data_IF_659403204370
#
_entry.id   IF_659403204370
#
_cell.length_a   1.000
_cell.length_b   1.000
_cell.length_c   1.000
_cell.angle_alpha   90.00
_cell.angle_beta   90.00
_cell.angle_gamma   90.00
#
_symmetry.space_group_name_H-M   'P 1'
#
loop_
_entity.id
_entity.type
_entity.pdbx_description
1 polymer ?
#
# COMPACT_ATOMS: atom_id res chain seq x y z
N UNK A 1 -4.16 30.46 -19.29
CA UNK A 1 -5.85 29.52 -18.76
C UNK A 1 -6.67 29.55 -19.74
N UNK A 2 -6.95 28.46 -20.50
CA UNK A 2 -7.87 28.06 -21.40
C UNK A 2 -9.31 28.13 -20.93
N UNK A 3 -10.50 28.16 -21.49
CA UNK A 3 -11.72 28.22 -20.73
C UNK A 3 -12.36 27.19 -21.87
N UNK A 4 -12.84 26.10 -21.54
CA UNK A 4 -13.65 25.02 -22.75
C UNK A 4 -13.24 23.97 -22.75
N UNK A 5 -13.57 22.93 -23.37
CA UNK A 5 -13.85 21.49 -23.50
C UNK A 5 -12.14 20.83 -23.56
N UNK A 6 -11.57 20.06 -23.44
CA UNK A 6 -10.34 19.65 -23.79
C UNK A 6 -10.40 18.04 -23.67
N UNK A 7 -9.54 17.58 -24.59
CA UNK A 7 -9.43 16.16 -24.48
C UNK A 7 -7.43 16.56 -23.21
N UNK A 8 -7.35 15.21 -22.82
CA UNK A 8 -6.19 14.57 -21.58
C UNK A 8 -4.87 15.24 -22.23
N UNK A 9 -4.69 15.61 -24.20
CA UNK A 9 -3.41 16.06 -24.52
C UNK A 9 -3.13 17.54 -24.67
N UNK A 10 -4.92 18.24 -25.07
CA UNK A 10 -4.41 19.32 -25.33
C UNK A 10 -3.97 19.93 -24.51
N UNK A 11 -3.39 21.25 -24.83
CA UNK A 11 -3.17 22.33 -23.72
C UNK A 11 -3.83 23.44 -23.18
N UNK A 12 -4.44 23.47 -21.75
CA UNK A 12 -5.17 23.79 -20.64
C UNK A 12 -4.66 25.17 -20.45
N UNK A 13 -3.40 25.76 -20.01
CA UNK A 13 -3.13 26.75 -19.80
C UNK A 13 -0.98 26.76 -20.61
N UNK A 14 -0.68 28.11 -20.80
CA UNK A 14 0.96 28.16 -20.75
C UNK A 14 1.38 29.01 -19.61
N UNK A 15 2.20 28.05 -19.48
CA UNK A 15 3.52 28.82 -18.09
C UNK A 15 4.44 29.43 -18.72
N UNK A 16 4.81 30.88 -18.63
CA UNK A 16 5.61 31.62 -19.20
C UNK A 16 7.03 31.37 -17.76
N UNK A 17 8.05 30.86 -18.15
CA UNK A 17 9.24 31.11 -17.13
C UNK A 17 9.70 32.60 -16.95
N UNK A 18 10.49 33.24 -16.30
CA UNK A 18 11.45 34.11 -16.20
C UNK A 18 12.21 34.58 -16.98
N UNK A 19 12.81 33.61 -17.71
CA UNK A 19 13.59 33.86 -19.06
C UNK A 19 12.29 34.04 -20.25
N UNK A 20 11.01 33.81 -20.11
CA UNK A 20 10.43 34.18 -21.29
C UNK A 20 9.98 33.24 -21.98
N UNK A 21 10.64 31.84 -21.69
CA UNK A 21 10.07 30.07 -22.34
C UNK A 21 8.57 29.82 -22.19
N UNK A 22 8.10 29.71 -23.26
CA UNK A 22 6.65 29.07 -22.77
C UNK A 22 6.30 27.36 -22.87
N UNK A 23 5.71 26.87 -21.57
CA UNK A 23 5.62 25.33 -21.35
C UNK A 23 4.60 25.32 -21.43
N UNK A 24 3.58 24.32 -22.40
CA UNK A 24 2.52 24.14 -22.22
C UNK A 24 2.14 23.17 -21.24
N UNK A 25 0.92 23.04 -20.63
CA UNK A 25 0.49 22.66 -19.54
C UNK A 25 -0.79 21.72 -20.17
N UNK A 26 -0.92 20.56 -19.76
CA UNK A 26 -1.91 19.29 -20.83
C UNK A 26 -2.30 18.78 -19.22
N UNK A 27 -3.09 17.79 -19.23
CA UNK A 27 -3.99 17.53 -18.17
C UNK A 27 -2.94 15.92 -18.16
N UNK A 28 -2.41 15.82 -19.28
CA UNK A 28 -1.52 14.27 -19.31
C UNK A 28 -0.52 14.60 -18.51
N UNK A 29 0.08 13.60 -17.59
CA UNK A 29 1.24 13.74 -16.68
C UNK A 29 2.09 12.32 -17.32
N UNK A 30 3.56 13.00 -17.62
CA UNK A 30 4.29 11.39 -17.62
C UNK A 30 4.99 11.75 -16.68
N UNK A 31 5.38 10.72 -15.97
CA UNK A 31 6.31 10.22 -14.59
C UNK A 31 7.27 8.83 -14.48
N UNK A 32 7.64 9.08 -14.02
CA UNK A 32 8.85 7.50 -14.30
C UNK A 32 8.69 7.21 -12.68
N UNK A 33 8.37 5.90 -13.04
CA UNK A 33 7.68 5.23 -12.00
C UNK A 33 8.30 4.80 -10.84
N UNK A 34 9.40 4.60 -11.17
CA UNK A 34 10.81 4.50 -10.36
C UNK A 34 11.21 5.71 -9.18
N UNK A 35 10.45 6.76 -9.41
CA UNK A 35 10.77 8.11 -8.88
C UNK A 35 9.79 8.40 -8.17
N UNK A 36 10.00 8.61 -6.75
CA UNK A 36 8.87 9.12 -5.57
C UNK A 36 8.64 10.61 -6.09
N UNK A 37 7.34 11.04 -6.29
CA UNK A 37 6.72 12.16 -6.50
C UNK A 37 6.79 13.16 -5.01
N UNK A 38 7.15 14.10 -6.05
CA UNK A 38 7.45 15.22 -4.84
C UNK A 38 6.27 16.06 -4.15
N UNK A 39 6.41 16.30 -2.95
CA UNK A 39 5.55 16.91 -1.30
C UNK A 39 6.62 18.23 -0.76
N UNK A 40 5.70 19.17 -0.17
CA UNK A 40 6.52 20.11 0.51
C UNK A 40 7.18 19.71 1.52
N UNK A 41 6.56 18.73 2.31
CA UNK A 41 7.19 18.17 3.72
C UNK A 41 6.27 16.72 3.96
N UNK A 42 7.17 16.27 4.41
CA UNK A 42 6.62 14.72 5.35
C UNK A 42 6.77 14.88 6.60
N UNK A 43 5.19 14.26 6.91
CA UNK A 43 4.71 15.08 8.49
C UNK A 43 4.75 12.93 9.33
N UNK A 44 4.62 13.41 10.84
CA UNK A 44 4.46 11.95 10.84
C UNK A 44 3.14 11.90 11.05
N UNK A 45 2.58 10.19 10.82
CA UNK A 45 1.52 9.91 10.66
C UNK A 45 0.84 9.83 11.91
N UNK A 46 -0.28 10.35 12.49
CA UNK A 46 -1.28 10.45 13.75
C UNK A 46 -2.48 10.18 13.69
N UNK A 47 -3.00 9.84 12.71
CA UNK A 47 -4.20 9.54 12.52
C UNK A 47 -4.57 8.36 12.49
N UNK A 48 -5.45 7.57 12.88
CA UNK A 48 -5.34 5.84 12.87
C UNK A 48 -6.02 6.08 11.22
N UNK A 49 -5.88 4.76 10.57
CA UNK A 49 -6.78 3.87 9.37
C UNK A 49 -7.47 3.11 10.10
N UNK A 50 -9.13 3.52 9.77
CA UNK A 50 -10.24 2.51 10.61
C UNK A 50 -9.93 1.30 9.48
N UNK A 51 -9.86 0.70 9.98
CA UNK A 51 -9.57 -1.51 9.10
C UNK A 51 -11.19 -1.86 8.93
N UNK A 52 -11.53 -1.79 10.13
CA UNK A 52 -13.02 -2.01 10.36
C UNK A 52 -13.07 -3.43 10.26
N UNK A 53 -11.85 -3.40 11.08
CA UNK A 53 -11.27 -5.29 11.82
C UNK A 53 -11.14 -4.90 12.84
N UNK A 54 -11.41 -5.45 14.57
CA UNK A 54 -11.47 -4.91 15.34
C UNK A 54 -10.48 -5.47 16.08
N UNK A 55 -9.92 -6.95 15.01
CA UNK A 55 -8.71 -7.07 16.24
C UNK A 55 -7.62 -6.33 15.59
N UNK A 56 -7.25 -5.74 14.60
CA UNK A 56 -6.44 -5.19 14.12
C UNK A 56 -6.72 -3.40 14.65
N UNK A 57 -7.77 -3.28 14.79
CA UNK A 57 -8.00 -1.63 14.90
C UNK A 57 -7.74 -1.31 16.59
N UNK A 58 -8.21 -2.40 17.17
CA UNK A 58 -8.33 -2.73 18.94
C UNK A 58 -6.67 -3.05 19.25
N UNK A 59 -5.97 -4.28 18.89
CA UNK A 59 -4.48 -4.19 18.85
C UNK A 59 -3.33 -3.85 18.11
N UNK A 60 -3.54 -4.14 16.99
CA UNK A 60 -2.69 -4.09 16.10
C UNK A 60 -2.37 -2.70 15.15
N UNK A 61 -3.07 -1.63 15.79
CA UNK A 61 -3.73 -0.47 14.84
C UNK A 61 -2.43 -0.02 13.73
N UNK A 62 -3.28 0.64 12.45
CA UNK A 62 -2.38 1.61 11.50
C UNK A 62 -3.07 2.77 11.36
N UNK A 63 -1.72 3.44 11.47
CA UNK A 63 -2.13 5.34 10.62
C UNK A 63 -2.41 5.52 9.63
N UNK A 64 -3.43 6.70 9.15
CA UNK A 64 -3.19 7.22 7.89
C UNK A 64 -1.91 7.52 7.22
N UNK A 65 -0.89 6.78 6.09
CA UNK A 65 0.38 6.96 6.06
C UNK A 65 1.50 6.05 6.59
N UNK A 66 1.00 5.17 7.06
CA UNK A 66 1.25 4.26 8.10
C UNK A 66 2.05 2.71 6.93
N UNK A 67 2.94 2.12 7.10
CA UNK A 67 3.56 0.62 6.68
C UNK A 67 3.08 -0.23 7.52
N UNK A 68 2.39 -1.49 6.75
CA UNK A 68 2.06 -2.68 7.36
C UNK A 68 3.08 -3.80 6.54
N UNK A 69 3.02 -4.97 7.16
CA UNK A 69 3.08 -6.31 6.30
C UNK A 69 2.13 -7.54 6.64
N UNK A 70 1.51 -8.19 5.93
CA UNK A 70 0.93 -9.41 6.41
C UNK A 70 1.44 -10.29 5.91
N UNK A 71 2.27 -10.99 6.80
CA UNK A 71 3.28 -12.16 6.42
C UNK A 71 2.69 -13.38 7.02
N UNK A 72 2.36 -14.34 5.88
CA UNK A 72 2.05 -15.89 6.44
C UNK A 72 2.40 -16.27 5.22
N UNK A 73 2.00 -18.06 6.03
CA UNK A 73 1.90 -19.52 4.46
C UNK A 73 1.27 -19.26 3.70
N UNK A 74 1.00 -19.96 2.67
CA UNK A 74 0.57 -20.19 1.86
C UNK A 74 -1.21 -20.95 2.72
N UNK A 75 -2.26 -20.48 2.04
CA UNK A 75 -3.42 -20.73 2.60
C UNK A 75 -4.07 -19.91 4.11
N UNK A 76 -3.08 -19.28 4.82
CA UNK A 76 -3.28 -18.70 5.70
C UNK A 76 -4.48 -17.17 5.72
N UNK A 77 -4.92 -16.97 4.56
CA UNK A 77 -5.95 -15.79 4.02
C UNK A 77 -5.61 -14.70 4.08
N UNK A 78 -4.21 -14.22 3.51
CA UNK A 78 -3.20 -13.11 2.90
C UNK A 78 -4.34 -12.32 2.40
N UNK A 79 -4.50 -12.66 0.95
CA UNK A 79 -5.68 -11.94 0.33
C UNK A 79 -6.72 -12.00 0.63
N UNK A 80 -7.26 -12.56 1.28
CA UNK A 80 -8.81 -12.42 1.88
C UNK A 80 -8.84 -11.43 2.81
N UNK A 81 -8.05 -11.16 3.79
CA UNK A 81 -7.24 -10.14 4.78
C UNK A 81 -7.45 -8.91 4.18
N UNK A 82 -6.95 -8.99 2.96
CA UNK A 82 -6.59 -7.88 1.95
C UNK A 82 -7.73 -7.61 1.34
N UNK A 83 -8.57 -8.33 0.87
CA UNK A 83 -10.17 -7.76 0.61
C UNK A 83 -10.89 -7.16 1.35
N UNK A 84 -10.70 -7.69 2.41
CA UNK A 84 -11.45 -7.32 3.91
C UNK A 84 -10.77 -5.91 4.15
N UNK A 85 -9.57 -5.16 4.35
CA UNK A 85 -8.64 -4.00 4.45
C UNK A 85 -9.70 -3.33 3.39
N UNK A 86 -9.60 -3.80 1.81
CA UNK A 86 -9.79 -3.09 0.99
C UNK A 86 -11.53 -2.57 0.79
N UNK A 87 -12.16 -3.24 1.41
CA UNK A 87 -13.66 -3.30 1.68
C UNK A 87 -14.00 -2.05 2.43
N UNK A 88 -13.69 -2.31 3.88
CA UNK A 88 -13.66 -1.57 5.15
C UNK A 88 -12.91 -0.69 5.50
N UNK A 89 -11.82 -0.47 4.67
CA UNK A 89 -11.08 0.78 5.10
C UNK A 89 -11.28 1.92 4.94
N UNK A 90 -10.92 2.97 5.68
CA UNK A 90 -11.54 4.26 5.56
C UNK A 90 -10.74 5.02 4.88
N UNK A 91 -10.63 4.36 4.09
CA UNK A 91 -9.37 5.59 2.53
C UNK A 91 -10.44 5.87 1.94
N UNK A 92 -9.93 6.95 0.94
CA UNK A 92 -11.40 7.15 -0.11
C UNK A 92 -10.88 6.53 -1.41
N UNK A 93 -9.76 6.37 -1.58
CA UNK A 93 -9.28 5.81 -2.69
C UNK A 93 -7.82 4.47 -1.93
N UNK A 94 -8.30 2.95 -2.73
CA UNK A 94 -7.73 1.91 -2.74
C UNK A 94 -7.26 1.59 -4.06
N UNK A 95 -5.63 1.52 -3.62
CA UNK A 95 -5.17 1.09 -4.93
C UNK A 95 -4.62 -0.10 -5.06
N UNK A 96 -5.24 -1.41 -5.72
CA UNK A 96 -4.84 -3.04 -5.38
C UNK A 96 -3.90 -3.22 -6.45
N UNK A 97 -2.69 -4.14 -5.61
CA UNK A 97 -2.00 -4.25 -7.09
C UNK A 97 -1.30 -5.81 -6.65
N UNK A 98 -2.32 -6.60 -7.43
CA UNK A 98 -2.25 -7.87 -8.11
C UNK A 98 -0.57 -8.50 -8.57
N UNK A 99 0.55 -8.88 -7.63
CA UNK A 99 1.50 -8.92 -8.24
C UNK A 99 2.11 -10.02 -8.19
N UNK A 100 2.01 -10.61 -9.73
CA UNK A 100 2.39 -12.20 -9.82
C UNK A 100 1.15 -13.19 -9.65
N UNK A 101 0.38 -12.69 -9.03
CA UNK A 101 -1.05 -13.38 -8.77
C UNK A 101 -1.14 -14.92 -10.10
N UNK A 102 -2.25 -15.54 -9.21
CA UNK A 102 -2.80 -16.36 -9.63
C UNK A 102 -3.83 -15.98 -10.94
N UNK A 103 -4.29 -16.30 -12.31
CA UNK A 103 -5.03 -15.78 -12.95
C UNK A 103 -6.37 -15.99 -12.71
N UNK A 104 -7.10 -17.12 -11.92
CA UNK A 104 -7.99 -17.41 -11.19
C UNK A 104 -8.50 -16.51 -9.91
N UNK A 105 -7.78 -16.52 -8.87
CA UNK A 105 -7.25 -15.31 -7.98
C UNK A 105 -7.50 -13.75 -8.35
N UNK A 106 -7.12 -13.34 -9.48
CA UNK A 106 -7.67 -12.14 -10.41
C UNK A 106 -8.61 -11.75 -10.65
N UNK A 107 -8.91 -12.77 -11.51
CA UNK A 107 -10.92 -13.20 -11.91
C UNK A 107 -11.50 -13.37 -10.67
N UNK A 108 -11.61 -13.52 -9.83
CA UNK A 108 -12.54 -13.73 -8.85
C UNK A 108 -12.51 -11.99 -8.14
N UNK A 109 -11.10 -11.24 -7.85
CA UNK A 109 -10.99 -9.73 -7.60
C UNK A 109 -11.81 -9.06 -8.69
N UNK A 110 -11.55 -9.32 -10.18
CA UNK A 110 -12.26 -8.49 -10.91
C UNK A 110 -14.02 -8.79 -10.88
N UNK A 111 -14.71 -9.91 -10.64
CA UNK A 111 -15.81 -10.17 -10.68
C UNK A 111 -16.11 -9.90 -9.15
N UNK A 112 -15.77 -10.02 -7.99
CA UNK A 112 -16.30 -9.59 -6.67
C UNK A 112 -16.31 -8.20 -6.86
N UNK A 113 -15.27 -7.47 -6.76
CA UNK A 113 -14.95 -5.97 -6.45
C UNK A 113 -16.34 -4.85 -7.08
N UNK A 114 -16.82 -5.47 -8.06
CA UNK A 114 -17.70 -4.38 -8.61
C UNK A 114 -19.05 -4.91 -8.41
N UNK A 115 -19.40 -6.24 -7.63
CA UNK A 115 -20.76 -6.46 -6.66
C UNK A 115 -20.88 -5.72 -5.55
N UNK A 116 -18.98 -5.48 -4.92
CA UNK A 116 -19.13 -5.27 -3.09
C UNK A 116 -19.47 -4.03 -3.30
N UNK A 117 -20.40 -3.33 -2.35
CA UNK A 117 -20.74 -1.97 -2.15
C UNK A 117 -19.90 -1.62 -1.31
N UNK A 118 -19.84 0.04 -1.49
CA UNK A 118 -18.83 0.68 -0.04
C UNK A 118 -19.87 1.35 1.20
N UNK A 119 -19.84 0.84 2.06
CA UNK A 119 -20.64 0.97 3.37
C UNK A 119 -21.08 2.35 3.84
N UNK A 120 -19.88 3.08 2.91
CA UNK A 120 -20.26 4.65 3.58
C UNK A 120 -21.06 5.23 2.47
N UNK A 121 -20.69 4.96 1.07
CA UNK A 121 -21.41 5.58 -0.10
C UNK A 121 -23.17 4.40 -0.78
N UNK A 122 -23.08 3.17 -0.48
CA UNK A 122 -23.49 2.22 -1.06
C UNK A 122 -23.39 1.90 -2.73
N UNK A 123 -22.37 2.55 -3.45
CA UNK A 123 -21.98 2.52 -4.52
C UNK A 123 -21.27 0.91 -4.79
N UNK A 124 -20.97 0.99 -5.72
CA UNK A 124 -19.32 -0.31 -6.04
C UNK A 124 -18.42 0.30 -5.48
N UNK A 125 -17.54 -0.90 -5.09
CA UNK A 125 -16.33 -0.72 -4.63
C UNK A 125 -15.09 -0.40 -5.57
N UNK A 126 -15.73 -0.97 -7.07
CA UNK A 126 -14.77 -0.44 -8.03
C UNK A 126 -14.46 0.84 -8.26
N UNK A 127 -15.50 1.83 -7.81
CA UNK A 127 -15.71 3.75 -8.10
C UNK A 127 -14.64 3.95 -7.57
N UNK A 128 -13.96 3.63 -5.81
CA UNK A 128 -12.90 3.76 -5.45
C UNK A 128 -11.75 3.10 -5.13
N UNK A 129 -11.75 2.06 -6.33
CA UNK A 129 -10.33 0.99 -6.63
C UNK A 129 -9.82 1.47 -7.84
N UNK A 130 -8.47 1.80 -7.71
CA UNK A 130 -7.85 1.03 -8.97
C UNK A 130 -6.89 -0.52 -8.79
N UNK A 131 -7.63 -1.27 -9.73
CA UNK A 131 -6.40 -2.45 -9.66
C UNK A 131 -5.95 -2.47 -10.80
N UNK A 132 -4.06 -2.96 -10.53
CA UNK A 132 -3.59 -3.40 -11.08
C UNK A 132 -3.40 -5.40 -11.13
N UNK A 133 -3.59 -5.65 -11.76
CA UNK A 133 -3.25 -7.03 -12.29
C UNK A 133 -2.25 -7.44 -13.03
N UNK A 134 -1.21 -8.07 -12.03
CA UNK A 134 0.17 -8.78 -13.28
C UNK A 134 0.02 -10.22 -12.53
N UNK A 135 -0.34 -10.79 -13.62
CA UNK A 135 -0.83 -12.65 -13.41
C UNK A 135 0.68 -13.53 -13.35
N UNK A 136 0.89 -14.35 -13.12
CA UNK A 136 2.05 -15.11 -12.75
C UNK A 136 2.68 -15.30 -14.17
N UNK A 137 1.80 -15.40 -15.21
CA UNK A 137 2.17 -15.71 -16.85
C UNK A 137 2.91 -14.77 -17.29
N UNK A 138 2.69 -13.14 -16.86
CA UNK A 138 3.39 -12.24 -17.42
C UNK A 138 5.01 -12.26 -17.23
N UNK A 139 5.39 -11.47 -18.12
CA UNK A 139 6.79 -11.33 -18.41
C UNK A 139 7.33 -10.74 -16.99
N UNK A 140 8.41 -11.37 -16.34
CA UNK A 140 8.87 -10.83 -15.61
C UNK A 140 9.56 -9.39 -15.32
N UNK A 141 9.60 -8.62 -16.48
CA UNK A 141 9.72 -7.26 -16.33
C UNK A 141 8.58 -6.25 -15.78
N UNK A 142 7.40 -7.22 -16.56
CA UNK A 142 6.16 -6.56 -16.29
C UNK A 142 5.31 -6.53 -14.45
N UNK A 143 5.96 -8.18 -13.90
CA UNK A 143 5.95 -7.99 -12.34
C UNK A 143 6.48 -7.31 -11.91
N UNK A 144 7.76 -6.92 -11.94
CA UNK A 144 8.72 -5.94 -11.37
C UNK A 144 8.35 -4.58 -11.45
N UNK A 145 7.56 -3.74 -12.74
CA UNK A 145 7.10 -2.69 -12.97
C UNK A 145 5.59 -2.25 -11.98
N UNK A 146 4.77 -3.48 -12.02
CA UNK A 146 3.40 -3.76 -11.65
C UNK A 146 3.53 -2.86 -10.21
N UNK A 147 4.63 -3.14 -9.22
CA UNK A 147 4.55 -2.45 -8.23
C UNK A 147 5.04 -0.82 -7.91
N UNK A 148 5.94 -0.70 -8.63
CA UNK A 148 6.23 0.92 -9.10
C UNK A 148 5.01 1.77 -9.71
N UNK A 149 4.10 0.83 -10.65
CA UNK A 149 3.21 1.43 -11.58
C UNK A 149 1.83 2.14 -10.35
N UNK A 150 1.96 0.68 -9.36
CA UNK A 150 0.78 1.17 -8.12
C UNK A 150 1.10 2.55 -7.47
N UNK A 151 2.25 2.13 -6.90
CA UNK A 151 2.78 3.03 -5.74
C UNK A 151 2.81 4.84 -6.54
N UNK A 152 2.77 4.52 -7.46
CA UNK A 152 2.84 5.94 -8.54
C UNK A 152 1.74 6.23 -8.53
N UNK A 153 0.62 5.23 -8.92
CA UNK A 153 -0.57 6.02 -9.10
C UNK A 153 -1.24 6.23 -7.48
N UNK A 154 -0.66 5.57 -6.43
CA UNK A 154 -1.49 5.77 -5.46
C UNK A 154 -0.86 7.22 -4.97
N UNK A 155 0.53 7.47 -5.20
CA UNK A 155 0.98 8.68 -4.87
C UNK A 155 0.42 10.04 -5.83
N UNK A 156 -0.08 9.76 -7.24
CA UNK A 156 -0.46 10.61 -7.45
C UNK A 156 -2.71 11.19 -7.05
N UNK A 157 -2.97 10.23 -6.68
CA UNK A 157 -4.18 10.59 -5.79
C UNK A 157 -3.92 11.05 -4.25
N UNK A 158 -2.83 10.54 -3.87
CA UNK A 158 -2.25 10.78 -3.10
C UNK A 158 -1.82 12.72 -2.63
N UNK A 159 -1.32 13.17 -3.80
CA UNK A 159 -0.93 14.75 -4.04
C UNK A 159 -2.37 15.22 -4.44
N UNK A 160 -3.16 15.09 -4.64
CA UNK A 160 -5.06 15.62 -4.73
C UNK A 160 -5.49 15.89 -3.66
N UNK A 161 -4.87 15.27 -2.30
CA UNK A 161 -5.46 15.72 -1.21
C UNK A 161 -6.15 14.02 -0.44
N UNK A 162 -5.75 12.96 -1.15
CA UNK A 162 -6.76 12.05 -0.56
C UNK A 162 -6.48 11.04 0.44
N UNK A 163 -6.85 10.62 0.98
CA UNK A 163 -6.08 9.30 1.83
C UNK A 163 -6.65 7.98 0.89
N UNK A 164 -5.13 7.64 0.99
CA UNK A 164 -5.40 6.29 -0.28
C UNK A 164 -4.56 4.95 0.69
N UNK A 165 -5.26 4.09 0.29
CA UNK A 165 -4.58 2.82 0.89
C UNK A 165 -3.90 2.02 -0.30
N UNK A 166 -3.16 1.28 0.08
CA UNK A 166 -1.93 0.72 -1.22
C UNK A 166 -1.95 -0.60 -0.72
N UNK A 167 -2.56 -1.61 -1.42
CA UNK A 167 -2.33 -3.09 -0.92
C UNK A 167 -1.23 -3.80 -2.73
N UNK A 168 -0.34 -4.32 -1.07
CA UNK A 168 0.47 -5.32 -2.92
C UNK A 168 0.27 -6.49 -2.51
N UNK A 169 -0.43 -7.67 -3.39
CA UNK A 169 -0.33 -9.29 -3.01
C UNK A 169 0.22 -9.44 -4.19
N UNK A 170 1.39 -10.34 -4.20
CA UNK A 170 2.48 -9.69 -3.06
C UNK A 170 3.64 -9.60 -3.46
N UNK A 171 4.71 -8.75 -2.28
CA UNK A 171 5.89 -8.29 -2.00
C UNK A 171 6.83 -9.45 -2.48
N UNK A 172 6.21 -10.58 -1.99
CA UNK A 172 7.47 -11.48 -2.72
C UNK A 172 7.51 -12.11 -3.55
N UNK A 173 6.63 -11.84 -4.36
CA UNK A 173 6.61 -12.29 -5.75
C UNK A 173 7.36 -11.12 -6.77
N UNK A 174 7.30 -9.87 -6.11
CA UNK A 174 8.08 -8.62 -6.74
C UNK A 174 9.62 -8.95 -6.23
N UNK A 175 10.06 -9.68 -5.01
CA UNK A 175 10.98 -10.26 -4.82
C UNK A 175 11.96 -11.16 -5.90
N UNK A 176 10.58 -12.02 -6.10
CA UNK A 176 11.30 -12.88 -6.84
C UNK A 176 11.55 -12.75 -8.51
N UNK A 177 11.27 -11.35 -8.84
CA UNK A 177 10.96 -11.08 -9.84
C UNK A 177 12.08 -10.15 -10.41
N UNK A 178 12.94 -9.32 -8.51
CA UNK A 178 14.30 -8.56 -8.79
C UNK A 178 15.25 -10.38 -8.88
N UNK A 179 14.71 -10.94 -7.94
CA UNK A 179 15.83 -12.46 -8.45
C UNK A 179 16.17 -12.44 -9.74
N UNK A 180 15.29 -13.12 -10.21
CA UNK A 180 15.31 -13.62 -11.68
C UNK A 180 15.81 -12.11 -12.48
N UNK A 181 15.70 -11.15 -12.69
CA UNK A 181 16.08 -10.01 -13.19
C UNK A 181 17.19 -9.77 -12.89
N UNK A 182 17.98 -10.19 -11.91
CA UNK A 182 19.40 -9.98 -11.37
C UNK A 182 20.16 -11.07 -11.83
N UNK A 183 19.56 -12.77 -12.10
CA UNK A 183 19.96 -13.96 -12.29
C UNK A 183 20.42 -13.43 -13.94
N UNK A 184 19.65 -13.00 -14.57
CA UNK A 184 19.47 -12.87 -16.02
C UNK A 184 20.64 -11.71 -16.70
N UNK A 185 21.00 -10.67 -15.65
CA UNK A 185 21.92 -9.62 -15.96
C UNK A 185 23.50 -10.32 -15.42
N UNK A 186 23.33 -11.93 -14.59
CA UNK A 186 25.07 -12.19 -14.07
C UNK A 186 25.41 -11.04 -13.04
N UNK A 187 24.10 -10.46 -12.38
CA UNK A 187 25.05 -9.40 -10.81
C UNK A 187 25.15 -10.79 -10.33
N UNK A 188 26.26 -10.28 -9.30
CA UNK A 188 26.30 -11.09 -8.02
C UNK A 188 25.11 -11.30 -7.05
N UNK A 189 25.08 -12.70 -6.37
CA UNK A 189 23.99 -12.70 -5.96
C UNK A 189 24.44 -12.80 -4.19
N UNK A 190 23.27 -12.28 -3.71
CA UNK A 190 23.44 -11.84 -2.27
C UNK A 190 22.81 -13.33 -1.55
N UNK A 191 22.53 -13.30 -0.52
CA UNK A 191 21.83 -14.38 0.51
C UNK A 191 20.48 -15.05 -0.24
N UNK A 192 20.27 -16.13 -0.48
CA UNK A 192 19.55 -16.97 -1.04
C UNK A 192 19.17 -16.80 -2.63
N UNK A 193 20.38 -16.26 -3.15
CA UNK A 193 20.30 -15.46 -4.79
C UNK A 193 19.28 -14.28 -5.00
N UNK A 194 18.78 -13.67 -4.16
CA UNK A 194 18.52 -12.36 -3.97
C UNK A 194 19.45 -11.49 -4.59
N UNK A 195 19.04 -10.07 -5.02
CA UNK A 195 20.64 -9.34 -4.79
C UNK A 195 20.94 -8.36 -3.98
N UNK A 196 21.65 -8.14 -3.94
CA UNK A 196 22.51 -7.50 -2.55
C UNK A 196 21.58 -5.80 -2.02
N UNK A 197 20.89 -5.74 -3.13
CA UNK A 197 20.16 -4.27 -2.95
C UNK A 197 18.40 -4.91 -2.80
N UNK A 198 18.00 -5.98 -2.76
CA UNK A 198 17.16 -6.54 -2.56
C UNK A 198 16.26 -5.59 -1.32
N UNK A 199 16.95 -5.71 0.13
CA UNK A 199 16.55 -4.37 0.88
C UNK A 199 16.26 -2.92 0.53
N UNK A 200 17.36 -2.57 0.10
CA UNK A 200 17.06 -1.06 -0.41
C UNK A 200 15.96 -0.80 -1.35
N UNK A 201 15.86 -1.95 -2.04
CA UNK A 201 14.63 -1.54 -3.14
C UNK A 201 13.20 -1.77 -2.40
N UNK A 202 12.93 -2.39 -1.06
CA UNK A 202 11.91 -2.68 -0.10
C UNK A 202 11.78 -1.55 0.50
N UNK A 203 12.74 -0.94 1.03
CA UNK A 203 12.80 0.26 1.81
C UNK A 203 12.12 1.66 0.49
N UNK A 204 13.03 1.60 -0.19
CA UNK A 204 12.63 3.02 -1.26
C UNK A 204 10.80 2.73 -1.66
N UNK A 205 10.42 1.43 -1.37
CA UNK A 205 9.24 1.05 -2.24
C UNK A 205 8.05 1.49 -0.72
N UNK A 206 8.31 1.31 0.45
CA UNK A 206 7.45 1.49 1.78
C UNK A 206 7.87 2.80 2.03
N UNK A 207 8.90 3.68 1.90
CA UNK A 207 9.20 4.98 2.31
C UNK A 207 8.62 6.19 1.44
N UNK A 208 8.18 5.55 -0.07
CA UNK A 208 7.12 6.24 -0.68
C UNK A 208 5.42 6.60 0.15
N UNK A 209 5.24 5.52 0.87
CA UNK A 209 3.89 5.67 2.10
C UNK A 209 4.46 7.02 2.65
N UNK A 210 3.47 7.82 3.17
CA UNK A 210 3.74 9.03 4.33
C UNK A 210 1.86 9.48 4.47
N UNK A 211 1.89 10.80 5.52
CA UNK A 211 1.80 11.73 5.44
C UNK A 211 2.16 12.53 5.39
N UNK A 212 1.70 13.47 3.53
CA UNK A 212 2.20 14.66 3.81
C UNK A 212 1.69 15.53 2.86
N UNK A 213 2.62 17.07 3.12
CA UNK A 213 1.49 18.40 2.67
C UNK A 213 2.51 18.68 1.38
N UNK A 214 1.01 18.73 0.37
CA UNK A 214 1.38 18.45 -1.05
C UNK A 214 1.70 19.52 -1.67
N UNK A 215 2.53 19.49 -2.71
CA UNK A 215 2.47 20.51 -3.40
C UNK A 215 1.38 21.86 -4.02
N UNK A 216 1.74 22.82 -3.68
CA UNK A 216 0.40 24.17 -4.30
C UNK A 216 0.73 24.94 -3.34
N UNK A 217 -0.21 26.13 -2.76
CA UNK A 217 -0.11 26.80 -1.75
C UNK A 217 -1.69 26.91 -0.73
N UNK A 218 -2.27 25.54 -1.04
CA UNK A 218 -3.60 25.58 -0.15
C UNK A 218 -2.72 24.81 1.02
N UNK A 219 -1.75 23.97 1.20
CA UNK A 219 -1.06 23.15 2.57
C UNK A 219 -2.06 21.88 2.64
N UNK A 220 -2.40 21.23 1.44
CA UNK A 220 -3.21 20.15 1.06
C UNK A 220 -2.84 19.20 1.87
N UNK A 221 -3.18 18.27 2.36
CA UNK A 221 -2.39 17.13 3.08
C UNK A 221 -3.20 15.59 2.47
N UNK A 222 -2.22 14.59 2.26
CA UNK A 222 -2.50 13.37 1.64
C UNK A 222 -2.01 12.79 2.22
N UNK A 223 -2.48 11.72 2.01
CA UNK A 223 -1.95 10.11 3.12
C UNK A 223 -1.93 8.89 2.24
N UNK A 224 -0.43 8.48 1.78
CA UNK A 224 -1.03 6.92 1.28
C UNK A 224 -0.24 5.82 2.24
N UNK A 225 -0.88 5.13 2.79
CA UNK A 225 -0.59 3.58 3.71
C UNK A 225 -0.25 2.39 2.59
N UNK A 226 0.52 1.55 2.99
CA UNK A 226 1.10 0.77 2.12
C UNK A 226 0.93 -0.46 3.13
N UNK A 227 0.73 -1.47 2.65
CA UNK A 227 0.11 -3.05 2.88
C UNK A 227 0.64 -3.88 2.17
N UNK A 228 1.56 -4.84 2.96
CA UNK A 228 2.43 -5.73 1.76
C UNK A 228 2.38 -7.08 2.31
N UNK A 229 1.55 -7.95 1.54
CA UNK A 229 1.89 -9.26 1.77
C UNK A 229 3.02 -9.67 1.71
N UNK A 230 3.16 -10.78 2.87
CA UNK A 230 4.47 -11.25 2.42
C UNK A 230 3.89 -12.75 2.39
N UNK A 231 4.69 -13.68 1.41
CA UNK A 231 4.92 -15.31 1.34
C UNK A 231 6.03 -16.13 2.12
N UNK A 232 5.91 -16.15 3.10
CA UNK A 232 7.86 -16.90 3.32
C UNK A 232 7.54 -18.12 3.11
N UNK A 233 8.53 -19.01 2.40
CA UNK A 233 8.60 -20.34 1.91
C UNK A 233 8.55 -21.25 3.16
N UNK A 234 7.28 -21.93 3.39
CA UNK A 234 7.32 -23.11 4.60
C UNK A 234 6.63 -22.28 5.79
N UNK A 235 6.86 -21.12 5.70
CA UNK A 235 6.14 -20.02 6.56
C UNK A 235 7.44 -20.06 7.66
N UNK A 236 8.58 -19.77 7.32
CA UNK A 236 9.90 -19.19 7.58
C UNK A 236 9.96 -17.55 7.61
N UNK A 237 9.70 -17.07 8.68
CA UNK A 237 10.07 -15.84 9.10
C UNK A 237 11.65 -14.94 8.60
N UNK A 238 12.56 -16.06 8.38
CA UNK A 238 14.19 -15.73 8.77
C UNK A 238 14.13 -15.47 7.44
N UNK A 239 13.90 -15.80 6.18
CA UNK A 239 13.85 -15.47 4.71
C UNK A 239 14.23 -14.00 4.54
N UNK A 240 15.24 -13.86 3.27
CA UNK A 240 15.87 -12.71 2.91
C UNK A 240 14.24 -11.67 2.98
N UNK A 241 13.51 -11.78 2.60
CA UNK A 241 12.59 -10.68 2.30
C UNK A 241 11.68 -10.57 3.19
N UNK A 242 11.07 -11.32 4.02
CA UNK A 242 10.36 -11.28 5.23
C UNK A 242 11.39 -10.66 6.37
N UNK A 243 13.01 -10.99 6.75
CA UNK A 243 13.47 -10.32 7.43
C UNK A 243 14.17 -8.73 6.50
N UNK A 244 13.58 -8.30 5.63
CA UNK A 244 14.52 -7.34 5.32
C UNK A 244 12.67 -6.63 5.17
N UNK A 245 11.85 -6.68 5.32
CA UNK A 245 10.49 -5.81 5.10
C UNK A 245 10.01 -5.87 6.57
N UNK A 246 10.93 -6.80 7.57
CA UNK A 246 10.34 -6.48 8.92
C UNK A 246 10.69 -5.00 9.55
N UNK A 247 12.29 -5.32 9.03
CA UNK A 247 13.08 -3.90 9.30
C UNK A 247 12.28 -2.63 9.14
N UNK A 248 11.52 -2.47 8.18
CA UNK A 248 10.92 -1.34 7.47
C UNK A 248 9.58 -1.44 7.72
N UNK A 249 8.84 -1.77 8.18
CA UNK A 249 7.29 -1.91 8.07
C UNK A 249 7.21 -2.02 9.90
N UNK A 250 6.23 -1.07 10.49
CA UNK A 250 5.53 -0.53 11.40
C UNK A 250 4.92 -1.36 12.31
N UNK A 251 3.76 -1.90 11.46
CA UNK A 251 3.22 -2.70 11.16
C UNK A 251 3.25 -4.11 11.09
N UNK A 252 3.23 -5.39 11.40
CA UNK A 252 3.24 -6.71 11.63
C UNK A 252 2.16 -7.86 11.83
N UNK A 253 1.42 -7.85 10.86
CA UNK A 253 0.48 -8.87 11.36
C UNK A 253 0.12 -10.04 10.70
N UNK A 254 1.35 -10.78 11.74
CA UNK A 254 1.67 -12.11 11.71
C UNK A 254 0.06 -13.37 11.34
N UNK A 255 0.28 -13.85 10.01
CA UNK A 255 -0.62 -14.94 9.68
C UNK A 255 -0.44 -16.31 9.64
N UNK A 256 -1.53 -17.24 11.20
CA UNK A 256 -1.06 -18.22 11.17
C UNK A 256 -2.13 -19.41 10.51
N UNK A 257 -1.63 -20.35 10.02
CA UNK A 257 -2.11 -21.29 9.35
C UNK A 257 -2.98 -22.34 10.31
N UNK A 258 -2.67 -22.51 11.48
CA UNK A 258 -3.38 -23.44 12.50
C UNK A 258 -4.92 -22.82 12.71
N UNK A 259 -4.36 -21.83 13.10
CA UNK A 259 -6.24 -20.58 13.05
C UNK A 259 -6.76 -20.73 12.01
N UNK A 260 -6.49 -20.39 10.78
CA UNK A 260 -6.96 -20.49 9.60
C UNK A 260 -7.46 -21.70 9.06
N UNK A 261 -7.22 -23.04 9.22
CA UNK A 261 -7.58 -24.24 8.96
C UNK A 261 -8.46 -24.28 10.64
N UNK A 262 -9.15 -23.62 11.84
CA UNK A 262 -9.46 -23.39 12.69
C UNK A 262 -10.75 -22.95 12.34
N UNK A 263 -10.57 -21.91 10.80
CA UNK A 263 -11.76 -20.86 10.48
C UNK A 263 -12.15 -19.49 11.36
N UNK A 264 -10.89 -19.82 12.32
CA UNK A 264 -10.70 -18.21 12.93
C UNK A 264 -9.99 -16.87 12.37
N UNK A 265 -11.04 -16.30 11.77
CA UNK A 265 -10.63 -14.93 10.80
C UNK A 265 -11.01 -14.21 11.72
N UNK A 266 -9.99 -12.54 11.47
CA UNK A 266 -8.67 -13.03 10.72
C UNK A 266 -8.01 -13.96 11.75
N UNK A 267 -6.82 -14.38 10.65
CA UNK A 267 -5.88 -15.70 11.58
C UNK A 267 -4.81 -15.04 12.00
N UNK A 268 -4.84 -13.73 13.01
CA UNK A 268 -3.73 -13.07 13.06
C UNK A 268 -3.56 -13.48 14.28
N UNK A 269 -2.11 -13.93 14.39
CA UNK A 269 -1.48 -14.61 15.64
C UNK A 269 -0.73 -13.30 16.72
N UNK A 270 -1.69 -13.45 17.76
CA UNK A 270 -1.38 -12.38 18.70
C UNK A 270 -0.19 -11.93 19.40
N UNK A 271 0.88 -13.21 19.77
CA UNK A 271 2.33 -13.72 20.32
C UNK A 271 3.21 -12.91 19.03
N UNK A 272 3.24 -13.27 17.04
CA UNK A 272 4.18 -12.68 16.77
C UNK A 272 3.91 -11.72 16.11
N UNK A 273 2.11 -10.77 16.04
CA UNK A 273 1.65 -9.65 15.43
C UNK A 273 2.05 -7.94 16.32
N UNK A 274 2.80 -7.03 15.88
CA UNK A 274 2.91 -5.73 16.84
C UNK A 274 2.54 -4.98 16.14
N UNK A 275 2.06 -3.29 16.20
CA UNK A 275 2.02 -1.96 15.99
C UNK A 275 2.65 -1.31 16.64
N UNK A 276 3.74 -0.59 16.01
CA UNK A 276 4.69 0.52 16.58
C UNK A 276 4.01 2.08 16.31
N UNK A 277 2.86 2.08 16.03
CA UNK A 277 1.87 3.57 16.03
C UNK A 277 0.97 3.40 17.24
N UNK A 278 0.76 2.58 18.06
CA UNK A 278 -0.14 2.40 19.23
C UNK A 278 -0.26 3.75 19.79
N UNK A 279 0.71 3.89 20.12
CA UNK A 279 0.88 5.19 21.30
C UNK A 279 0.30 6.47 20.43
N UNK A 280 0.42 6.33 19.05
CA UNK A 280 -0.02 7.40 18.64
C UNK A 280 -1.90 7.49 18.57
N UNK A 281 -1.84 6.34 18.19
CA UNK A 281 -3.64 6.00 18.41
C UNK A 281 -4.08 6.36 18.82
N UNK A 282 -3.52 5.92 20.53
CA UNK A 282 -4.21 5.93 21.68
C UNK A 282 -3.91 7.46 21.83
N UNK A 283 -3.03 8.32 21.82
CA UNK A 283 -3.18 9.70 22.07
C UNK A 283 -4.06 10.16 21.25
N UNK A 284 -3.94 10.06 19.76
CA UNK A 284 -5.38 10.60 18.80
C UNK A 284 -6.94 10.51 19.37
N UNK A 285 -6.73 9.10 19.94
CA UNK A 285 -8.30 8.81 20.09
C UNK A 285 -8.59 9.29 21.21
N UNK A 286 -7.35 9.62 22.26
CA UNK A 286 -7.61 10.48 23.84
C UNK A 286 -7.91 12.05 23.67
N UNK A 287 -7.54 12.71 22.65
CA UNK A 287 -7.68 13.63 22.16
C UNK A 287 -9.12 14.22 21.44
N UNK A 288 -9.60 12.87 20.49
CA UNK A 288 -10.71 13.52 19.20
C UNK A 288 -11.98 11.93 19.67
N UNK A 289 -11.92 11.23 20.87
CA UNK A 289 -12.80 10.34 21.06
C UNK A 289 -13.27 10.47 22.33
N UNK A 290 -12.64 10.14 23.39
CA UNK A 290 -12.77 10.15 24.74
C UNK A 290 -11.66 10.24 25.55
N UNK A 291 -11.16 11.33 26.30
CA UNK A 291 -10.07 11.70 27.41
C UNK A 291 -10.10 10.11 27.87
N UNK A 292 -8.49 9.71 28.16
CA UNK A 292 -8.50 8.37 28.58
C UNK A 292 -8.38 7.43 27.90
N UNK A 293 -8.82 7.10 26.96
CA UNK A 293 -9.23 6.25 26.36
C UNK A 293 -8.10 5.26 26.13
N UNK A 294 -6.70 5.62 26.14
CA UNK A 294 -6.06 5.12 26.18
C UNK A 294 -5.34 3.81 27.76
N UNK A 295 -6.24 4.83 28.61
CA UNK A 295 -6.18 4.07 29.82
C UNK A 295 -7.12 2.87 30.37
N UNK A 296 -8.17 3.45 29.86
CA UNK A 296 -9.42 2.18 29.76
C UNK A 296 -9.26 1.22 28.86
N UNK A 297 -8.68 1.08 28.31
CA UNK A 297 -7.51 -0.07 27.21
C UNK A 297 -7.29 -0.58 27.66
N UNK A 298 -5.92 -0.41 28.45
CA UNK A 298 -4.86 -0.65 29.34
C UNK A 298 -5.95 -1.67 30.52
N UNK A 299 -6.53 -1.48 31.37
CA UNK A 299 -7.37 -2.22 32.38
C UNK A 299 -8.28 -2.49 31.94
N UNK A 300 -8.94 -2.96 30.82
CA UNK A 300 -8.95 -3.94 29.99
C UNK A 300 -8.82 -5.52 29.29
#
# INVERSE_FOLDING_TARGET
IFIGDFTIEETVCIITDEKGNDVNVTMMQKWPVRRERPYKKKESPDAPLITGQRVIDTFFPITKGGVAAIPGPFGSGKTVTQHQLAKWADADIVVYIGCGERGNEMTDVLNEFPELKDPRTGESLMQRTVLIANTSDMPVAAREASIYTGITIAEFFRDMGYSVALMADSTSRWAEALREMSGRLEEMPGEEGYPAYLGSRLAQFYERAGRVVCLGNDDRIGTLTAIGAVSPPGGDISEPVSQATLRIVKVFWGLDSSLAYKRHFPAINWLTSYSLYQAKVDAWADENVEPNFSAQRTEA
#
